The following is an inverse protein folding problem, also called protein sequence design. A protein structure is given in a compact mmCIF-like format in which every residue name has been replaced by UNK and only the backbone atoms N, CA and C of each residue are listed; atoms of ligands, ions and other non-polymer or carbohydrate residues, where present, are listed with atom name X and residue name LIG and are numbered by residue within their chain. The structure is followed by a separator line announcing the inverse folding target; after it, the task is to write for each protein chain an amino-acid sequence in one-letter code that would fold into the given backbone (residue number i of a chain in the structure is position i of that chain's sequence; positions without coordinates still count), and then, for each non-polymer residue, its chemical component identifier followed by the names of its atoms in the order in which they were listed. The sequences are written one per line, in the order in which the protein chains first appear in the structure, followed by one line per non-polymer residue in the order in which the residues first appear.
data_IF_407844179868
#
_entry.id   IF_407844179868
#
_cell.length_a   1.000
_cell.length_b   1.000
_cell.length_c   1.000
_cell.angle_alpha   90.00
_cell.angle_beta   90.00
_cell.angle_gamma   90.00
#
_symmetry.space_group_name_H-M   'P 1'
#
loop_
_entity.id
_entity.type
_entity.pdbx_description
1 polymer ?
#
# COMPACT_ATOMS: atom_id res chain seq x y z
N UNK A 1 12.50 -11.83 27.34
CA UNK A 1 11.74 -12.38 27.39
C UNK A 1 12.39 -13.74 26.10
N UNK A 2 11.57 -14.79 26.19
CA UNK A 2 12.04 -15.76 24.94
C UNK A 2 11.37 -15.57 23.88
N UNK A 3 11.61 -15.72 22.74
CA UNK A 3 11.16 -15.38 21.52
C UNK A 3 10.03 -15.84 21.00
N UNK A 4 10.33 -17.12 21.59
CA UNK A 4 9.34 -18.03 21.51
C UNK A 4 7.74 -17.73 22.48
N UNK A 5 7.41 -16.43 22.99
CA UNK A 5 6.63 -16.25 24.13
C UNK A 5 5.39 -15.61 23.05
N UNK A 6 4.30 -15.94 23.35
CA UNK A 6 3.19 -15.28 22.07
C UNK A 6 2.95 -13.62 22.38
N UNK A 7 3.72 -12.95 23.47
CA UNK A 7 3.83 -11.83 23.84
C UNK A 7 4.80 -10.70 22.92
N UNK A 8 5.97 -11.70 22.77
CA UNK A 8 6.88 -11.40 21.81
C UNK A 8 6.55 -10.95 20.54
N UNK A 9 6.37 -12.35 20.09
CA UNK A 9 5.35 -12.58 18.71
C UNK A 9 4.17 -11.89 18.54
N UNK A 10 2.97 -11.38 19.61
CA UNK A 10 2.57 -10.36 19.09
C UNK A 10 2.99 -8.96 19.03
N UNK A 11 4.28 -8.28 19.75
CA UNK A 11 4.75 -7.29 19.90
C UNK A 11 5.89 -7.11 18.57
N UNK A 12 5.87 -8.34 18.28
CA UNK A 12 6.64 -8.01 16.66
C UNK A 12 5.93 -7.93 15.62
N UNK A 13 4.61 -8.30 15.39
CA UNK A 13 4.01 -8.11 14.61
C UNK A 13 2.81 -6.96 14.77
N UNK A 14 2.63 -6.57 15.87
CA UNK A 14 2.12 -5.35 15.88
C UNK A 14 1.96 -3.74 15.24
N UNK A 15 3.68 -3.84 15.39
CA UNK A 15 3.96 -3.07 14.47
C UNK A 15 3.47 -2.94 13.02
N UNK A 16 3.13 -3.81 12.37
CA UNK A 16 2.51 -4.00 10.98
C UNK A 16 1.05 -3.46 10.84
N UNK A 17 0.18 -2.96 12.12
CA UNK A 17 -0.42 -2.68 12.23
C UNK A 17 -0.99 -1.46 11.24
N UNK A 18 0.06 -0.51 11.49
CA UNK A 18 -0.03 0.68 10.64
C UNK A 18 0.85 0.72 9.36
N UNK A 19 1.02 0.27 8.79
CA UNK A 19 1.51 -0.03 7.76
C UNK A 19 1.20 0.19 6.46
N UNK A 20 -0.24 -0.07 6.18
CA UNK A 20 -0.89 0.23 5.15
C UNK A 20 -1.73 1.37 5.82
N UNK A 21 -1.92 1.94 6.67
CA UNK A 21 -2.78 3.21 6.92
C UNK A 21 -2.49 4.46 6.54
N UNK A 22 -2.03 4.37 5.58
CA UNK A 22 -1.77 5.68 4.50
C UNK A 22 -3.47 6.09 4.25
N UNK A 23 -4.15 5.54 3.11
CA UNK A 23 -5.21 5.74 3.16
C UNK A 23 -6.72 5.82 3.99
N UNK A 24 -6.34 5.41 4.84
CA UNK A 24 -7.40 5.11 5.87
C UNK A 24 -8.67 6.72 5.99
N UNK A 25 -7.81 7.49 5.80
CA UNK A 25 -8.47 9.16 5.70
C UNK A 25 -9.18 9.15 4.34
N UNK A 26 -9.22 8.75 3.43
CA UNK A 26 -9.71 8.66 2.13
C UNK A 26 -11.02 8.83 2.15
N UNK A 27 -12.06 8.47 3.20
CA UNK A 27 -13.31 8.92 3.61
C UNK A 27 -13.16 10.23 3.82
N UNK A 28 -12.29 11.19 4.30
CA UNK A 28 -12.29 12.51 4.66
C UNK A 28 -12.13 13.46 3.83
N UNK A 29 -12.16 12.94 2.45
CA UNK A 29 -11.89 13.99 1.50
C UNK A 29 -12.91 15.05 0.81
N UNK A 30 -14.00 14.19 0.84
CA UNK A 30 -15.18 15.50 0.84
C UNK A 30 -15.38 16.80 1.78
N UNK A 31 -14.50 16.32 3.19
CA UNK A 31 -14.97 16.68 3.96
C UNK A 31 -14.02 17.79 4.54
N UNK A 32 -12.83 17.51 4.11
CA UNK A 32 -11.37 18.56 3.84
C UNK A 32 -11.64 19.15 2.88
N UNK A 33 -12.35 19.11 1.90
CA UNK A 33 -12.08 19.90 0.65
C UNK A 33 -13.21 21.38 0.57
N UNK A 34 -14.31 20.81 1.55
CA UNK A 34 -15.48 21.98 2.41
C UNK A 34 -14.66 22.71 3.41
N UNK A 35 -13.53 22.09 4.01
CA UNK A 35 -12.58 23.03 4.37
C UNK A 35 -11.71 23.95 4.66
N UNK A 36 -11.14 23.54 3.23
CA UNK A 36 -9.93 24.20 2.54
C UNK A 36 -10.66 24.60 1.12
N UNK A 37 -10.77 25.56 1.04
CA UNK A 37 -11.65 27.05 0.44
C UNK A 37 -10.47 27.32 -0.66
N UNK A 38 -10.58 27.65 -1.99
CA UNK A 38 -9.29 27.90 -2.68
C UNK A 38 -8.53 26.58 -3.06
N UNK A 39 -8.51 25.45 -2.45
CA UNK A 39 -7.86 24.07 -2.77
C UNK A 39 -8.26 23.52 -3.43
N UNK A 40 -7.66 22.68 -4.70
CA UNK A 40 -8.49 22.08 -5.60
C UNK A 40 -8.59 20.19 -5.11
N UNK A 41 -9.56 19.39 -5.56
CA UNK A 41 -9.74 18.35 -5.32
C UNK A 41 -8.83 17.20 -4.95
N UNK A 42 -7.88 17.61 -6.42
CA UNK A 42 -6.43 17.07 -6.13
C UNK A 42 -5.71 17.15 -5.23
N UNK A 43 -5.21 18.59 -4.87
CA UNK A 43 -4.85 19.04 -4.10
C UNK A 43 -5.17 18.08 -2.33
N UNK A 44 -6.31 18.10 -2.03
CA UNK A 44 -6.94 17.43 -1.18
C UNK A 44 -6.33 15.81 -1.01
N UNK A 45 -6.91 15.33 -2.18
CA UNK A 45 -6.51 14.04 -2.59
C UNK A 45 -4.84 13.38 -2.24
N UNK A 46 -4.19 14.76 -2.12
CA UNK A 46 -2.71 14.30 -2.25
C UNK A 46 -2.20 14.12 -0.62
N UNK A 47 -3.07 14.36 0.38
CA UNK A 47 -3.48 14.41 1.62
C UNK A 47 -3.46 12.58 2.50
N UNK A 48 -3.80 12.36 1.49
CA UNK A 48 -4.45 10.71 1.60
C UNK A 48 -3.24 9.88 0.58
N UNK A 49 -2.30 10.43 -0.38
CA UNK A 49 -1.03 9.74 -0.90
C UNK A 49 0.07 10.14 -0.73
N UNK A 50 0.60 11.69 -0.50
CA UNK A 50 1.53 12.01 0.58
C UNK A 50 2.13 11.16 0.76
N UNK A 51 1.64 10.62 2.23
CA UNK A 51 2.55 9.77 2.78
C UNK A 51 3.30 8.23 2.49
N UNK A 52 2.89 7.67 0.87
CA UNK A 52 3.45 7.22 0.54
C UNK A 52 4.70 7.23 0.23
N UNK A 53 4.95 9.00 -0.72
CA UNK A 53 6.03 9.72 -0.65
C UNK A 53 7.02 9.39 0.47
N UNK A 54 6.33 9.69 1.22
CA UNK A 54 7.42 9.04 2.42
C UNK A 54 7.88 8.49 2.89
N UNK A 55 7.22 7.54 2.56
CA UNK A 55 7.59 5.95 2.67
C UNK A 55 8.51 5.53 1.89
N UNK A 56 8.34 6.00 0.74
CA UNK A 56 9.51 5.73 -0.31
C UNK A 56 11.02 6.28 -0.02
N UNK A 57 10.58 7.88 0.45
CA UNK A 57 12.48 8.33 0.11
C UNK A 57 12.63 7.90 1.95
N UNK A 58 12.03 7.03 2.56
CA UNK A 58 12.62 6.94 4.28
C UNK A 58 12.96 5.27 4.57
N UNK A 59 12.70 4.96 3.38
CA UNK A 59 12.88 3.26 3.32
C UNK A 59 14.04 3.31 2.82
N UNK A 60 14.44 3.83 1.37
CA UNK A 60 16.13 4.10 1.28
C UNK A 60 17.12 5.00 2.38
N UNK A 61 16.39 5.53 3.10
CA UNK A 61 17.35 5.99 4.20
C UNK A 61 17.20 5.28 5.42
N UNK A 62 16.34 4.01 5.83
CA UNK A 62 16.30 3.91 6.70
C UNK A 62 17.58 2.49 6.99
N UNK A 63 18.11 1.99 5.86
CA UNK A 63 19.40 2.04 6.10
C UNK A 63 20.82 2.09 6.71
N UNK A 64 20.83 3.79 6.41
CA UNK A 64 21.88 4.53 7.32
C UNK A 64 21.64 4.59 8.60
N UNK A 65 19.94 4.65 8.86
CA UNK A 65 20.01 5.08 9.89
C UNK A 65 19.90 3.82 10.82
N UNK A 66 19.43 2.50 10.31
CA UNK A 66 19.66 1.14 11.27
C UNK A 66 21.24 1.14 11.51
N UNK A 67 22.01 1.68 10.62
CA UNK A 67 24.08 1.72 11.68
C UNK A 67 24.51 2.17 12.36
N UNK A 68 23.38 4.06 12.11
CA UNK A 68 23.80 4.33 13.43
C UNK A 68 23.35 4.78 14.79
N UNK A 69 21.38 4.05 14.81
CA UNK A 69 21.31 3.48 16.45
C UNK A 69 20.99 2.41 16.08
N UNK A 70 20.59 1.50 15.60
CA UNK A 70 20.43 0.08 15.49
C UNK A 70 19.11 -0.10 15.16
N UNK A 71 18.42 -1.55 14.80
CA UNK A 71 17.11 -1.84 14.69
C UNK A 71 16.17 -0.96 15.28
N UNK A 72 15.96 -1.79 16.91
CA UNK A 72 14.96 -1.33 17.53
C UNK A 72 14.98 0.16 17.96
N UNK A 73 15.53 0.75 18.06
CA UNK A 73 15.33 2.46 17.87
C UNK A 73 15.14 2.99 16.66
N UNK A 74 15.47 2.92 15.61
CA UNK A 74 14.55 2.50 13.79
C UNK A 74 13.27 2.44 14.17
N UNK A 75 12.87 1.65 14.72
CA UNK A 75 11.91 0.99 14.84
C UNK A 75 11.15 2.00 15.82
N UNK A 76 11.26 2.29 16.77
CA UNK A 76 11.03 3.18 17.53
C UNK A 76 10.65 4.76 17.19
N UNK A 77 11.96 5.50 16.80
CA UNK A 77 11.84 6.54 15.99
C UNK A 77 10.70 6.51 14.81
N UNK A 78 10.76 5.56 13.96
CA UNK A 78 9.47 5.44 13.14
C UNK A 78 8.08 5.55 13.42
N UNK A 79 7.90 5.09 14.65
CA UNK A 79 6.62 4.87 15.76
C UNK A 79 6.24 5.87 15.96
N UNK A 80 7.67 6.74 16.70
CA UNK A 80 7.12 8.30 17.43
C UNK A 80 6.61 8.66 16.52
N UNK A 81 7.66 9.28 15.32
CA UNK A 81 7.36 10.22 14.38
C UNK A 81 6.10 10.10 13.70
N UNK A 82 5.70 8.72 13.49
CA UNK A 82 3.88 8.30 13.02
C UNK A 82 2.95 9.02 13.48
N UNK A 83 2.97 8.42 14.98
CA UNK A 83 2.47 9.08 15.97
C UNK A 83 2.01 10.20 16.06
N UNK A 84 3.18 11.26 16.39
CA UNK A 84 3.19 12.39 16.76
C UNK A 84 2.62 13.28 14.98
N UNK A 85 3.43 12.63 14.10
CA UNK A 85 2.87 13.20 12.83
C UNK A 85 1.13 12.62 12.24
N UNK A 86 0.77 11.87 12.70
CA UNK A 86 -0.29 11.27 12.79
C UNK A 86 -1.54 11.45 13.67
N UNK A 87 -1.15 12.63 14.49
CA UNK A 87 -1.57 13.42 15.35
C UNK A 87 -2.07 14.57 15.07
N UNK A 88 -1.14 15.25 14.84
CA UNK A 88 -0.69 17.03 14.30
C UNK A 88 -2.18 17.63 13.63
N UNK A 89 -2.92 16.85 12.70
CA UNK A 89 -3.63 17.50 11.88
C UNK A 89 -4.61 17.33 13.00
N UNK A 90 -4.96 17.16 14.14
CA UNK A 90 -5.82 17.11 14.98
C UNK A 90 -6.18 18.60 15.77
N UNK A 91 -4.88 19.41 15.46
CA UNK A 91 -4.16 20.55 16.10
C UNK A 91 -4.49 21.53 15.00
N UNK A 92 -4.43 21.69 14.06
CA UNK A 92 -4.03 22.70 12.97
C UNK A 92 -5.04 22.20 11.66
N UNK A 93 -5.56 23.22 11.66
CA UNK A 93 -6.59 23.66 10.40
C UNK A 93 -5.73 24.30 8.98
N UNK A 94 -4.39 24.08 8.92
CA UNK A 94 -3.38 24.80 8.05
C UNK A 94 -3.41 23.79 6.73
N UNK A 95 -3.60 23.93 6.01
CA UNK A 95 -3.19 23.18 5.00
C UNK A 95 -2.00 22.26 4.05
N UNK A 96 -1.04 23.10 4.86
CA UNK A 96 0.55 23.20 4.67
C UNK A 96 1.05 22.03 5.82
N UNK A 97 0.26 22.71 7.33
CA UNK A 97 0.96 21.72 7.97
C UNK A 97 0.42 20.10 8.02
N UNK A 98 -0.59 19.96 7.58
CA UNK A 98 -1.16 18.93 7.45
C UNK A 98 -0.47 17.94 6.42
N UNK A 99 -0.47 18.58 4.81
CA UNK A 99 0.28 17.69 4.03
C UNK A 99 1.76 17.43 4.66
N UNK A 100 2.42 18.25 5.15
CA UNK A 100 3.88 17.72 5.98
C UNK A 100 3.57 16.86 6.96
N UNK A 101 2.57 17.18 7.84
CA UNK A 101 2.77 15.96 8.89
C UNK A 101 1.93 14.60 8.16
N UNK A 102 1.22 14.67 6.87
CA UNK A 102 1.38 13.46 6.40
C UNK A 102 2.44 12.79 5.48
N UNK A 103 3.48 13.26 5.29
CA UNK A 103 4.57 13.50 4.62
C UNK A 103 5.03 12.68 5.46
N UNK A 104 5.23 13.54 7.15
CA UNK A 104 6.18 12.74 7.99
C UNK A 104 5.75 11.81 8.67
N UNK A 105 4.13 11.64 8.73
CA UNK A 105 3.78 10.41 8.98
C UNK A 105 4.32 8.94 8.11
N UNK A 106 4.10 9.03 6.65
CA UNK A 106 4.73 8.03 5.86
C UNK A 106 6.44 7.90 5.75
N UNK A 107 7.08 9.02 6.34
CA UNK A 107 8.64 9.02 6.74
C UNK A 107 8.53 8.08 8.01
N UNK A 108 8.16 7.83 8.97
CA UNK A 108 7.93 7.53 10.24
C UNK A 108 7.81 5.77 9.61
N UNK A 109 6.68 6.07 9.21
CA UNK A 109 6.48 4.12 8.29
C UNK A 109 7.68 3.90 7.80
N UNK A 110 8.33 4.49 7.34
CA UNK A 110 9.32 4.55 5.63
C UNK A 110 10.66 3.43 6.73
N UNK A 111 10.56 3.95 8.00
CA UNK A 111 12.07 3.81 8.81
C UNK A 111 11.94 2.11 8.92
N UNK A 112 10.68 2.15 9.52
CA UNK A 112 10.42 0.49 9.99
C UNK A 112 9.50 -0.06 9.00
N UNK A 113 9.35 -0.23 7.75
CA UNK A 113 8.30 -0.82 6.41
C UNK A 113 9.19 -1.97 6.15
N UNK A 114 10.73 -1.99 6.35
CA UNK A 114 11.61 -3.13 6.26
C UNK A 114 12.04 -3.96 7.44
N UNK A 115 12.09 -3.63 8.02
CA UNK A 115 12.22 -3.88 9.11
C UNK A 115 11.45 -5.12 9.88
N UNK A 116 9.85 -4.81 9.39
CA UNK A 116 8.53 -5.22 10.12
C UNK A 116 8.81 -6.54 9.24
N UNK A 117 9.45 -6.65 7.87
CA UNK A 117 9.81 -8.06 7.38
C UNK A 117 11.22 -8.23 8.12
N UNK A 118 11.74 -8.03 7.45
CA UNK A 118 13.49 -8.62 8.10
C UNK A 118 13.60 -9.01 10.00
N UNK A 119 12.92 -8.56 10.73
CA UNK A 119 13.32 -8.71 12.21
C UNK A 119 12.31 -10.54 11.79
N UNK A 120 11.67 -10.78 11.21
CA UNK A 120 10.73 -11.92 11.33
C UNK A 120 11.92 -12.95 10.71
N UNK A 121 12.57 -12.44 9.50
CA UNK A 121 13.50 -13.48 8.62
C UNK A 121 14.52 -13.70 9.48
N UNK A 122 14.99 -13.00 10.40
CA UNK A 122 16.33 -12.84 11.39
C UNK A 122 16.23 -13.56 12.48
N UNK A 123 14.51 -13.58 12.96
CA UNK A 123 14.46 -13.77 14.60
C UNK A 123 13.92 -15.94 14.17
N UNK A 124 13.48 -15.81 13.40
CA UNK A 124 12.92 -17.40 12.75
C UNK A 124 13.24 -17.97 12.12
N UNK A 125 12.95 -19.37 11.85
CA UNK A 125 13.44 -20.00 10.47
C UNK A 125 12.06 -20.97 10.04
N UNK A 126 12.40 -21.44 8.89
CA UNK A 126 10.99 -22.62 8.54
C UNK A 126 9.49 -22.29 8.55
N UNK A 127 8.93 -23.18 9.10
CA UNK A 127 7.55 -22.92 9.13
C UNK A 127 6.92 -21.86 10.10
N UNK A 128 7.77 -21.46 11.13
CA UNK A 128 7.20 -20.81 12.07
C UNK A 128 7.43 -19.44 11.35
N UNK A 129 8.29 -19.14 10.33
CA UNK A 129 8.78 -17.62 9.95
C UNK A 129 7.87 -17.45 9.07
N UNK A 130 7.20 -18.61 8.03
CA UNK A 130 6.78 -18.67 6.94
C UNK A 130 4.59 -18.47 7.59
N UNK A 131 4.32 -18.55 8.75
CA UNK A 131 3.31 -18.18 9.54
C UNK A 131 3.51 -16.80 9.77
N UNK A 132 4.16 -16.87 10.62
CA UNK A 132 4.56 -15.35 10.72
C UNK A 132 4.65 -14.20 9.95
N UNK A 133 5.08 -14.03 8.87
CA UNK A 133 5.36 -13.30 7.53
C UNK A 133 3.53 -13.53 7.17
N UNK A 134 3.25 -14.52 7.09
CA UNK A 134 1.31 -14.35 6.98
C UNK A 134 0.86 -13.65 7.48
N UNK A 135 0.58 -13.73 9.00
CA UNK A 135 0.47 -12.88 9.89
C UNK A 135 0.95 -11.91 9.85
N UNK A 136 1.97 -11.18 9.74
CA UNK A 136 2.44 -10.09 9.40
C UNK A 136 1.17 -8.99 8.18
N UNK A 137 1.42 -9.82 7.41
CA UNK A 137 0.10 -9.13 5.98
C UNK A 137 -0.98 -8.89 6.26
N UNK A 138 -1.09 -10.11 7.08
CA UNK A 138 -2.50 -9.87 8.07
C UNK A 138 -3.15 -8.50 8.92
N UNK A 139 -2.04 -8.44 9.30
CA UNK A 139 -2.16 -7.34 10.73
C UNK A 139 -2.33 -5.92 9.55
N UNK A 140 -1.85 -5.78 8.85
CA UNK A 140 -1.35 -4.47 7.75
C UNK A 140 -2.47 -4.46 7.37
N UNK A 141 -3.87 -5.38 7.00
CA UNK A 141 -4.75 -5.26 6.61
C UNK A 141 -5.81 -5.31 7.52
N UNK A 142 -6.10 -5.73 8.64
CA UNK A 142 -6.87 -5.51 9.98
C UNK A 142 -6.84 -4.22 10.03
N UNK A 143 -5.21 -3.59 10.24
CA UNK A 143 -5.06 -2.62 11.16
C UNK A 143 -5.76 -1.46 10.09
N UNK A 144 -5.81 -1.40 8.99
CA UNK A 144 -6.05 -0.54 7.83
C UNK A 144 -7.52 -0.72 7.60
N UNK A 145 -8.32 -1.54 7.91
CA UNK A 145 -9.37 -1.84 7.84
C UNK A 145 -10.42 -0.99 8.95
N UNK A 146 -9.52 -1.61 10.19
CA UNK A 146 -10.13 -1.66 11.63
C UNK A 146 -9.83 0.22 11.77
N UNK A 147 -8.67 1.11 11.31
CA UNK A 147 -8.40 2.32 11.49
C UNK A 147 -9.24 2.92 9.97
N UNK A 148 -9.91 2.38 8.89
CA UNK A 148 -10.94 3.08 8.24
C UNK A 148 -12.16 2.96 8.61
N UNK A 149 -13.00 2.23 9.28
CA UNK A 149 -13.98 2.23 9.89
C UNK A 149 -14.17 3.53 11.55
N UNK A 150 -13.10 3.30 11.89
CA UNK A 150 -12.94 4.35 13.30
C UNK A 150 -12.96 5.31 12.55
N UNK A 151 -11.99 6.08 11.09
CA UNK A 151 -12.19 7.22 10.27
C UNK A 151 -13.84 7.82 10.54
N UNK A 152 -14.45 6.82 9.54
CA UNK A 152 -15.52 6.66 9.20
C UNK A 152 -16.83 7.03 10.64
N UNK A 153 -16.29 6.22 11.69
CA UNK A 153 -17.10 6.67 12.97
C UNK A 153 -17.14 7.90 13.56
N UNK A 154 -16.27 8.19 13.16
CA UNK A 154 -14.78 9.82 13.87
C UNK A 154 -15.57 11.05 12.97
N UNK A 155 -15.88 10.76 11.79
CA UNK A 155 -16.59 11.91 10.78
C UNK A 155 -17.21 12.92 11.10
N UNK A 156 -18.50 12.25 11.95
CA UNK A 156 -19.44 12.92 12.95
C UNK A 156 -18.78 14.32 13.95
N UNK A 157 -18.02 13.89 13.88
CA UNK A 157 -17.25 15.34 15.15
C UNK A 157 -16.15 16.02 14.16
N UNK A 158 -16.33 15.50 13.11
CA UNK A 158 -15.25 16.80 12.18
C UNK A 158 -13.79 16.01 11.56
N UNK A 159 -13.58 16.37 10.67
CA UNK A 159 -12.29 15.63 9.91
C UNK A 159 -10.96 15.43 10.64
N UNK A 160 -10.80 16.82 11.47
CA UNK A 160 -9.72 17.22 12.50
C UNK A 160 -9.38 15.57 13.35
N UNK A 161 -10.70 15.59 13.89
CA UNK A 161 -10.67 14.50 15.22
C UNK A 161 -10.82 13.48 14.64
N UNK A 162 -11.23 13.01 13.24
CA UNK A 162 -11.40 11.34 12.54
C UNK A 162 -9.67 11.05 12.62
N UNK A 163 -8.65 12.23 12.76
CA UNK A 163 -7.25 12.02 12.69
C UNK A 163 -6.55 11.57 14.02
N UNK A 164 -7.38 11.38 15.36
CA UNK A 164 -7.31 10.43 16.59
C UNK A 164 -7.24 9.13 16.29
N UNK A 165 -7.59 8.38 15.16
CA UNK A 165 -7.43 7.08 14.67
C UNK A 165 -5.94 6.75 14.96
N UNK A 166 -5.42 7.45 14.76
CA UNK A 166 -3.57 7.55 14.64
C UNK A 166 -2.65 7.44 15.86
N UNK A 167 -3.64 7.67 17.20
CA UNK A 167 -2.98 7.05 18.73
C UNK A 167 -3.38 5.55 18.54
N UNK A 168 -3.95 4.66 17.91
CA UNK A 168 -3.71 3.17 17.92
C UNK A 168 -2.36 3.01 17.54
N UNK A 169 -1.31 3.56 17.00
CA UNK A 169 0.19 4.08 17.31
C UNK A 169 0.70 3.52 18.87
N UNK A 170 0.09 4.27 19.61
CA UNK A 170 0.38 4.02 20.54
C UNK A 170 0.60 2.28 21.48
N UNK A 171 -0.03 1.89 20.64
CA UNK A 171 -0.15 0.08 21.14
C UNK A 171 1.65 -0.64 20.97
N UNK A 172 1.44 -0.37 19.21
CA UNK A 172 2.83 -0.74 18.61
C UNK A 172 3.74 -0.28 19.73
N UNK A 173 3.93 1.02 19.51
CA UNK A 173 5.24 1.76 20.12
C UNK A 173 5.66 1.20 21.70
N UNK A 174 3.90 0.90 22.36
CA UNK A 174 4.40 0.41 23.77
C UNK A 174 4.97 -1.49 24.12
N UNK A 175 3.70 -1.70 23.02
CA UNK A 175 4.46 -3.28 22.90
C UNK A 175 5.89 -3.63 22.27
N UNK A 176 6.03 -3.09 21.22
CA UNK A 176 7.95 -3.21 20.70
C UNK A 176 8.66 -2.81 21.40
N UNK A 177 8.90 -1.49 22.48
CA UNK A 177 9.59 -0.64 23.10
C UNK A 177 10.32 -1.63 24.39
N UNK A 178 8.76 -2.11 24.85
CA UNK A 178 9.28 -2.95 26.53
C UNK A 178 9.28 -4.37 26.06
N UNK A 179 9.12 -5.14 25.14
CA UNK A 179 9.13 -6.45 24.98
C UNK A 179 9.70 -7.02 23.72
N UNK A 180 10.62 -6.27 23.15
CA UNK A 180 11.16 -6.81 22.13
C UNK A 180 12.70 -6.05 22.27
N UNK A 181 13.37 -7.14 22.55
CA UNK A 181 15.01 -7.57 22.86
C UNK A 181 15.96 -7.89 21.36
N UNK A 182 16.31 -6.56 20.63
CA UNK A 182 17.32 -7.25 19.47
C UNK A 182 18.78 -7.03 20.34
N UNK A 183 19.26 -7.87 19.76
CA UNK A 183 20.56 -7.71 20.37
C UNK A 183 21.88 -6.52 19.66
N UNK A 184 22.43 -5.86 20.64
CA UNK A 184 23.13 -4.57 19.66
C UNK A 184 24.36 -4.88 19.04
N UNK A 185 24.05 -3.65 17.70
CA UNK A 185 25.07 -4.10 16.54
C UNK A 185 26.28 -4.64 16.65
N UNK A 186 26.84 -4.08 18.14
CA UNK A 186 28.24 -4.45 18.25
C UNK A 186 28.85 -6.03 18.07
N UNK A 187 28.18 -6.59 18.31
CA UNK A 187 28.06 -8.51 18.06
C UNK A 187 27.99 -8.70 16.88
N UNK A 188 27.07 -8.31 15.72
CA UNK A 188 27.25 -8.55 14.52
C UNK A 188 28.11 -8.62 13.23
N UNK A 189 29.10 -7.53 13.99
CA UNK A 189 30.27 -7.63 13.11
C UNK A 189 31.36 -8.52 12.75
N UNK A 190 31.64 -9.38 13.82
CA UNK A 190 31.82 -11.06 13.77
C UNK A 190 31.45 -12.36 13.22
N UNK A 191 30.07 -12.13 12.38
CA UNK A 191 29.97 -12.99 11.46
C UNK A 191 29.69 -12.71 10.08
N UNK A 192 29.37 -11.89 9.36
CA UNK A 192 29.71 -11.36 7.93
C UNK A 192 30.88 -11.15 8.13
N UNK A 193 32.09 -12.13 7.77
CA UNK A 193 32.93 -12.54 7.00
C UNK A 193 32.45 -12.40 5.89
N UNK A 194 32.26 -11.01 5.15
CA UNK A 194 32.21 -10.63 3.83
C UNK A 194 33.57 -11.76 2.87
N UNK A 195 33.07 -12.70 2.55
CA UNK A 195 34.50 -13.32 1.57
C UNK A 195 35.05 -12.49 0.53
N UNK A 196 36.09 -12.10 1.17
CA UNK A 196 36.59 -11.43 -0.04
C UNK A 196 37.42 -11.13 -1.67
N UNK A 197 36.55 -12.25 -2.00
CA UNK A 197 36.66 -12.39 -3.14
C UNK A 197 36.20 -13.28 -4.34
N UNK A 198 34.66 -12.75 -3.45
CA UNK A 198 33.50 -12.77 -5.46
C UNK A 198 33.76 -11.63 -6.00
N UNK A 199 33.99 -11.40 -6.93
CA UNK A 199 33.18 -10.60 -8.00
C UNK A 199 32.26 -10.11 -7.99
N UNK A 200 31.79 -9.25 -7.37
CA UNK A 200 29.82 -8.78 -7.60
C UNK A 200 29.60 -8.91 -8.84
N UNK A 201 28.92 -9.80 -9.27
CA UNK A 201 28.59 -9.91 -11.04
C UNK A 201 27.44 -8.50 -10.99
N UNK A 202 27.73 -7.66 -12.13
CA UNK A 202 27.30 -6.63 -12.16
C UNK A 202 25.68 -6.70 -12.59
N UNK A 203 25.37 -5.98 -10.97
CA UNK A 203 23.66 -6.06 -11.50
C UNK A 203 23.58 -5.45 -12.45
N UNK A 204 22.17 -5.53 -13.40
CA UNK A 204 21.49 -5.05 -14.55
C UNK A 204 20.25 -5.04 -14.41
N UNK A 205 20.02 -4.12 -15.21
CA UNK A 205 18.83 -4.22 -15.53
C UNK A 205 17.91 -4.23 -16.80
N UNK A 206 17.14 -4.92 -16.81
CA UNK A 206 16.39 -5.31 -18.07
C UNK A 206 15.06 -4.68 -18.76
N UNK A 207 14.62 -4.54 -19.59
CA UNK A 207 13.69 -4.06 -20.08
C UNK A 207 12.34 -4.91 -19.12
N UNK A 208 12.41 -6.09 -19.47
CA UNK A 208 11.08 -6.50 -18.45
C UNK A 208 11.01 -5.95 -17.38
N UNK A 209 11.55 -5.85 -16.40
CA UNK A 209 11.90 -5.13 -14.97
C UNK A 209 11.66 -3.79 -15.29
N UNK A 210 11.63 -2.97 -15.92
CA UNK A 210 11.33 -1.69 -16.24
C UNK A 210 10.21 -1.46 -16.66
N UNK A 211 9.38 -2.04 -17.49
CA UNK A 211 7.89 -2.87 -17.66
C UNK A 211 6.87 -3.04 -16.79
N UNK A 212 7.66 -3.81 -16.02
CA UNK A 212 6.63 -4.68 -14.53
C UNK A 212 6.67 -3.56 -13.68
N UNK A 213 7.78 -2.48 -13.53
CA UNK A 213 7.93 -1.56 -12.62
C UNK A 213 7.06 -0.13 -12.88
N UNK A 214 7.01 0.16 -14.75
CA UNK A 214 5.85 1.28 -15.07
C UNK A 214 4.21 0.39 -14.68
N UNK A 215 4.31 -1.09 -15.34
CA UNK A 215 2.88 -1.53 -14.99
C UNK A 215 2.44 -1.51 -13.39
N UNK A 216 3.55 -1.84 -12.72
CA UNK A 216 2.97 -1.86 -10.85
C UNK A 216 2.84 -0.13 -11.18
N UNK A 217 3.66 0.88 -11.08
CA UNK A 217 2.83 2.10 -11.28
C UNK A 217 1.58 2.55 -11.86
N UNK A 218 1.53 2.13 -13.50
CA UNK A 218 0.61 2.40 -13.60
C UNK A 218 -0.92 1.60 -12.85
N UNK A 219 -1.11 0.62 -12.45
CA UNK A 219 -1.79 -0.34 -11.91
C UNK A 219 -2.37 0.44 -10.46
N UNK A 220 -1.15 0.35 -10.07
CA UNK A 220 -1.24 1.12 -8.19
C UNK A 220 -2.21 2.50 -8.51
N UNK A 221 -1.45 3.55 -9.44
CA UNK A 221 -1.95 5.00 -9.91
C UNK A 221 -4.11 5.01 -10.29
N UNK A 222 -3.62 3.80 -11.28
CA UNK A 222 -5.64 3.98 -11.75
C UNK A 222 -6.43 3.19 -10.51
N UNK A 223 -6.03 2.18 -9.79
CA UNK A 223 -6.76 1.35 -8.65
C UNK A 223 -6.78 2.44 -7.40
N UNK A 224 -5.71 3.56 -6.77
CA UNK A 224 -5.80 4.36 -6.12
C UNK A 224 -7.14 5.67 -6.51
N UNK A 225 -7.77 5.22 -7.91
CA UNK A 225 -8.96 6.20 -7.28
C UNK A 225 -10.47 5.44 -6.88
N UNK A 226 -10.27 4.33 -6.43
CA UNK A 226 -11.26 3.65 -5.50
C UNK A 226 -11.12 4.06 -4.08
N UNK A 227 -9.82 4.56 -3.60
CA UNK A 227 -9.53 5.26 -2.63
C UNK A 227 -10.00 6.63 -2.08
N UNK A 228 -9.72 7.24 -3.51
CA UNK A 228 -9.82 8.74 -3.21
C UNK A 228 -11.13 9.05 -3.58
N UNK A 229 -11.49 8.40 -4.65
CA UNK A 229 -13.19 9.06 -5.22
C UNK A 229 -14.05 8.34 -4.78
N UNK A 230 -14.40 7.05 -4.02
CA UNK A 230 -15.44 6.59 -3.52
C UNK A 230 -16.60 7.25 -2.95
N UNK A 231 -15.78 8.07 -2.02
CA UNK A 231 -16.12 9.63 -0.79
C UNK A 231 -17.06 10.07 -1.37
N UNK A 232 -16.42 10.82 -2.74
CA UNK A 232 -16.80 12.19 -3.23
C UNK A 232 -17.95 11.39 -4.15
N UNK A 233 -18.06 10.21 -4.62
CA UNK A 233 -18.96 9.59 -5.89
C UNK A 233 -20.10 9.44 -4.93
N UNK A 234 -20.38 8.50 -3.54
CA UNK A 234 -21.68 9.10 -2.66
C UNK A 234 -22.16 10.54 -2.70
N UNK A 235 -21.15 11.62 -2.15
CA UNK A 235 -21.91 12.93 -2.22
C UNK A 235 -22.60 13.24 -3.15
N UNK A 236 -21.67 13.37 -4.38
CA UNK A 236 -22.17 13.81 -5.82
C UNK A 236 -23.25 12.87 -6.53
N UNK A 237 -23.06 12.01 -6.30
CA UNK A 237 -24.48 10.89 -6.61
C UNK A 237 -26.02 11.29 -5.63
N UNK A 238 -25.36 12.04 -3.95
CA UNK A 238 -26.40 11.79 -3.29
C UNK A 238 -26.72 10.59 -2.63
N UNK A 239 -26.32 9.30 -2.87
CA UNK A 239 -26.18 8.06 -2.64
C UNK A 239 -26.05 7.59 -1.06
N UNK A 240 -25.08 8.42 -0.69
CA UNK A 240 -24.48 8.20 0.95
C UNK A 240 -23.89 9.56 1.59
N UNK A 241 -23.17 9.31 2.91
CA UNK A 241 -22.29 10.13 3.42
C UNK A 241 -20.95 9.60 3.40
N UNK A 242 -19.73 10.26 3.76
CA UNK A 242 -18.73 9.89 3.59
C UNK A 242 -18.31 8.61 4.57
N UNK A 243 -18.68 8.76 5.89
CA UNK A 243 -19.06 7.28 6.97
C UNK A 243 -19.42 5.96 5.89
N UNK A 244 -20.17 5.91 5.28
CA UNK A 244 -20.79 5.08 4.17
C UNK A 244 -19.29 4.30 3.34
N UNK A 245 -18.77 5.57 2.89
CA UNK A 245 -17.62 5.40 1.83
C UNK A 245 -16.24 4.74 2.96
N UNK A 246 -16.25 4.92 3.58
CA UNK A 246 -15.37 4.05 5.14
C UNK A 246 -15.86 2.86 5.13
N UNK A 247 -17.19 2.40 5.65
CA UNK A 247 -17.40 1.35 5.47
C UNK A 247 -17.09 0.17 4.56
N UNK A 248 -17.31 0.89 2.90
CA UNK A 248 -16.89 0.25 1.97
C UNK A 248 -15.34 0.18 1.75
N UNK A 249 -14.58 0.80 1.79
CA UNK A 249 -13.00 0.89 1.56
C UNK A 249 -12.71 -0.19 2.69
N UNK A 250 -13.51 -0.68 4.29
CA UNK A 250 -13.08 -1.01 4.81
C UNK A 250 -13.29 -2.83 4.31
N UNK A 251 -14.30 -2.50 4.07
CA UNK A 251 -14.19 -3.98 3.13
C UNK A 251 -13.62 -4.37 2.05
N UNK A 252 -13.43 -3.46 1.37
CA UNK A 252 -12.28 -3.45 0.24
C UNK A 252 -11.32 -4.21 0.85
N UNK A 253 -10.60 -3.69 1.52
CA UNK A 253 -9.20 -4.06 2.28
C UNK A 253 -9.25 -5.23 3.29
N UNK A 254 -10.55 -5.68 4.10
CA UNK A 254 -10.35 -6.63 4.19
C UNK A 254 -10.88 -7.87 3.30
N UNK A 255 -11.41 -7.43 2.52
CA UNK A 255 -11.60 -9.18 1.34
C UNK A 255 -9.96 -9.64 0.93
N UNK A 256 -9.08 -8.36 0.65
CA UNK A 256 -8.02 -8.98 0.19
C UNK A 256 -7.43 -9.67 1.08
N UNK A 257 -7.58 -10.11 2.85
CA UNK A 257 -6.89 -10.78 3.27
C UNK A 257 -7.08 -12.18 3.39
N UNK A 258 -8.86 -12.56 3.08
CA UNK A 258 -9.30 -13.83 2.13
C UNK A 258 -8.70 -14.07 1.21
N UNK A 259 -8.71 -13.26 -0.01
CA UNK A 259 -8.53 -13.28 -1.35
C UNK A 259 -6.47 -14.43 -1.18
N UNK A 260 -5.51 -13.18 -0.17
CA UNK A 260 -4.32 -13.66 -0.07
C UNK A 260 -4.14 -14.95 0.65
N UNK A 261 -5.26 -15.77 1.33
CA UNK A 261 -4.68 -16.87 2.15
C UNK A 261 -5.00 -18.09 0.86
N UNK A 262 -5.97 -17.54 -0.44
CA UNK A 262 -6.56 -18.78 -1.64
C UNK A 262 -5.48 -18.52 -2.79
N UNK A 263 -4.68 -17.30 -2.68
CA UNK A 263 -3.61 -16.79 -4.08
C UNK A 263 -3.15 -18.25 -4.55
N UNK A 264 -2.44 -19.01 -3.76
CA UNK A 264 -2.19 -20.27 -4.02
C UNK A 264 -2.55 -21.17 -4.71
N UNK A 265 -3.87 -20.64 -4.73
CA UNK A 265 -4.81 -21.79 -5.20
C UNK A 265 -4.94 -21.26 -6.77
N UNK A 266 -4.97 -20.26 -6.52
CA UNK A 266 -5.53 -19.24 -7.96
C UNK A 266 -4.33 -19.57 -8.74
N UNK A 267 -3.26 -19.00 -8.61
CA UNK A 267 -2.17 -19.13 -9.40
C UNK A 267 -1.85 -20.67 -9.98
N UNK A 268 -1.91 -21.76 -8.78
CA UNK A 268 -1.89 -23.10 -9.21
C UNK A 268 -2.69 -23.44 -10.74
N UNK A 269 -3.93 -22.86 -10.68
CA UNK A 269 -4.58 -23.25 -11.83
C UNK A 269 -4.53 -21.60 -13.19
N UNK A 270 -4.50 -20.68 -12.79
CA UNK A 270 -4.43 -19.62 -13.80
C UNK A 270 -2.96 -19.08 -14.35
N UNK A 271 -1.80 -19.83 -13.35
CA UNK A 271 -0.65 -19.53 -14.04
C UNK A 271 -0.44 -17.63 -14.41
N UNK A 272 0.32 -17.52 -15.44
CA UNK A 272 0.53 -16.56 -15.77
C UNK A 272 -0.76 -15.42 -16.44
N UNK A 273 -1.62 -16.24 -16.52
CA UNK A 273 -3.53 -15.55 -16.83
C UNK A 273 -3.37 -14.86 -15.60
N UNK A 274 -3.31 -14.89 -14.78
CA UNK A 274 -3.74 -14.23 -13.23
C UNK A 274 -3.72 -12.54 -13.59
N UNK A 275 -2.61 -12.37 -14.20
CA UNK A 275 -2.75 -10.95 -14.10
C UNK A 275 -3.74 -10.22 -15.10
N UNK A 276 -3.73 -10.58 -16.48
CA UNK A 276 -4.71 -10.04 -17.75
C UNK A 276 -6.10 -9.95 -17.31
N UNK A 277 -6.47 -11.54 -16.12
CA UNK A 277 -7.94 -11.52 -15.89
C UNK A 277 -7.94 -10.76 -14.64
N UNK A 278 -7.20 -10.62 -13.78
CA UNK A 278 -7.33 -9.75 -12.05
C UNK A 278 -7.46 -8.45 -13.19
N UNK A 279 -6.53 -7.67 -13.97
CA UNK A 279 -6.62 -6.40 -14.41
C UNK A 279 -7.97 -6.02 -14.92
N UNK A 280 -8.78 -7.10 -15.85
CA UNK A 280 -9.85 -6.75 -16.43
C UNK A 280 -11.50 -7.01 -15.06
N UNK A 281 -10.76 -7.89 -14.14
CA UNK A 281 -11.99 -7.73 -12.87
C UNK A 281 -12.01 -6.36 -12.12
N UNK A 282 -10.74 -5.94 -12.09
CA UNK A 282 -10.29 -4.37 -11.87
C UNK A 282 -11.22 -3.32 -11.97
N UNK A 283 -11.14 -3.37 -14.16
CA UNK A 283 -11.65 -2.62 -14.51
C UNK A 283 -13.42 -2.76 -14.29
N UNK A 284 -13.85 -4.25 -14.70
CA UNK A 284 -15.19 -4.11 -14.46
C UNK A 284 -15.40 -3.90 -13.22
N UNK A 285 -15.02 -3.86 -12.38
CA UNK A 285 -15.75 -3.55 -11.46
C UNK A 285 -15.79 -1.73 -10.94
N UNK A 286 -14.94 -1.62 -11.66
CA UNK A 286 -15.14 0.40 -11.79
C UNK A 286 -16.14 0.82 -12.52
N UNK A 287 -16.45 -0.21 -13.55
CA UNK A 287 -17.63 0.32 -14.46
C UNK A 287 -18.77 0.25 -13.51
N UNK A 288 -18.97 -1.53 -12.84
CA UNK A 288 -20.18 -1.07 -11.50
C UNK A 288 -20.08 -0.39 -10.93
N UNK A 289 -19.37 0.41 -10.22
CA UNK A 289 -19.49 1.70 -9.10
C UNK A 289 -19.83 3.13 -10.35
N UNK A 290 -19.19 2.92 -11.14
CA UNK A 290 -19.82 4.32 -12.29
C UNK A 290 -20.91 4.26 -12.27
N UNK A 291 -21.53 2.85 -12.76
CA UNK A 291 -22.90 2.89 -13.11
C UNK A 291 -23.88 2.79 -11.75
N UNK A 292 -23.52 2.94 -10.62
CA UNK A 292 -24.13 2.71 -9.57
C UNK A 292 -24.75 3.88 -9.08
N UNK A 293 -26.40 3.66 -8.62
CA UNK A 293 -27.27 4.47 -8.21
C UNK A 293 -27.66 4.04 -6.19
N UNK A 294 -26.99 3.07 -5.94
CA UNK A 294 -27.27 2.58 -5.08
C UNK A 294 -25.81 1.92 -3.99
N UNK A 295 -25.73 2.43 -2.60
CA UNK A 295 -24.15 2.20 -1.69
C UNK A 295 -24.15 0.48 -2.23
N UNK A 296 -25.04 -0.57 -2.28
CA UNK A 296 -24.69 -1.83 -2.24
C UNK A 296 -24.11 -2.23 -3.28
N UNK A 297 -25.01 -1.53 -4.97
CA UNK A 297 -24.11 -1.72 -6.27
C UNK A 297 -22.52 -0.76 -6.02
N UNK A 298 -22.25 0.26 -5.39
CA UNK A 298 -21.15 0.47 -5.22
C UNK A 298 -19.82 -0.18 -4.39
N UNK A 299 -20.77 -1.13 -2.86
CA UNK A 299 -19.87 -1.90 -2.46
C UNK A 299 -19.39 -3.03 -3.35
N UNK A 300 -20.73 -3.85 -4.16
CA UNK A 300 -20.08 -5.10 -5.09
C UNK A 300 -19.29 -4.56 -5.76
N UNK A 301 -19.13 -3.33 -6.52
CA UNK A 301 -17.79 -2.95 -7.39
C UNK A 301 -16.58 -2.72 -6.91
N UNK A 302 -16.68 -2.28 -5.27
CA UNK A 302 -15.55 -2.54 -4.92
C UNK A 302 -15.06 -3.48 -4.11
N UNK A 303 -16.02 -4.37 -3.79
CA UNK A 303 -15.52 -5.78 -3.46
C UNK A 303 -14.79 -6.84 -4.70
N UNK A 304 -15.54 -6.16 -5.72
CA UNK A 304 -14.60 -6.83 -7.46
C UNK A 304 -13.27 -6.86 -7.53
N UNK A 305 -13.14 -5.53 -7.27
CA UNK A 305 -12.10 -4.57 -7.94
C UNK A 305 -10.90 -4.67 -6.54
N UNK A 306 -11.00 -4.80 -5.24
CA UNK A 306 -10.61 -4.91 -4.22
C UNK A 306 -10.01 -6.56 -3.96
N UNK A 307 -10.68 -7.25 -4.57
CA UNK A 307 -10.44 -8.89 -4.50
C UNK A 307 -9.20 -9.04 -5.42
N UNK A 308 -9.84 -8.28 -6.57
CA UNK A 308 -8.88 -8.22 -7.46
C UNK A 308 -7.30 -7.91 -7.63
N UNK A 309 -7.52 -6.55 -6.83
CA UNK A 309 -6.52 -5.81 -6.56
C UNK A 309 -5.61 -6.65 -5.31
N UNK A 310 -6.33 -7.20 -4.69
CA UNK A 310 -5.13 -8.37 -3.78
C UNK A 310 -4.01 -9.15 -4.20
N UNK A 311 -4.55 -9.89 -5.63
CA UNK A 311 -3.93 -9.78 -6.62
C UNK A 311 -2.73 -9.69 -7.20
N UNK A 312 -3.10 -8.60 -7.29
CA UNK A 312 -1.66 -7.83 -8.40
C UNK A 312 -0.08 -7.61 -8.20
N UNK A 313 -0.28 -7.75 -6.99
CA UNK A 313 1.13 -7.56 -5.89
C UNK A 313 1.85 -8.78 -5.71
N UNK A 314 1.13 -9.87 -5.07
CA UNK A 314 1.72 -11.34 -5.41
C UNK A 314 2.02 -11.48 -6.89
N UNK A 315 1.46 -11.49 -7.44
CA UNK A 315 1.68 -11.89 -9.16
C UNK A 315 2.64 -11.20 -9.56
N UNK A 316 2.80 -9.60 -9.67
CA UNK A 316 4.02 -8.93 -10.04
C UNK A 316 5.54 -9.40 -9.20
N UNK A 317 4.98 -9.29 -8.20
CA UNK A 317 6.98 -10.03 -7.39
C UNK A 317 7.16 -11.26 -8.09
N UNK A 318 6.33 -12.53 -8.58
CA UNK A 318 6.20 -13.50 -9.07
C UNK A 318 6.99 -13.44 -10.53
N UNK A 319 6.48 -12.28 -11.13
CA UNK A 319 7.08 -11.71 -12.70
C UNK A 319 8.43 -11.40 -12.15
N UNK A 320 8.81 -10.72 -11.77
CA UNK A 320 9.84 -9.79 -11.06
C UNK A 320 10.97 -10.75 -11.24
N UNK A 321 10.49 -11.67 -10.11
CA UNK A 321 11.28 -13.18 -9.53
C UNK A 321 11.70 -13.96 -10.96
N UNK A 322 10.60 -14.38 -12.16
CA UNK A 322 10.91 -14.66 -13.32
C UNK A 322 11.65 -14.05 -14.08
N UNK A 323 11.61 -12.81 -14.30
CA UNK A 323 12.11 -11.98 -15.18
C UNK A 323 13.42 -11.05 -15.13
N UNK A 324 13.24 -10.93 -14.12
CA UNK A 324 15.08 -10.27 -13.31
C UNK A 324 16.13 -11.34 -13.95
N UNK A 325 17.34 -10.34 -14.25
CA UNK A 325 18.31 -10.64 -14.39
C UNK A 325 19.20 -11.63 -13.59
N UNK A 326 20.08 -12.80 -13.55
CA UNK A 326 20.44 -13.79 -12.45
C UNK A 326 21.41 -12.38 -11.60
N UNK A 327 21.20 -12.47 -10.37
CA UNK A 327 21.49 -12.23 -9.02
C UNK A 327 21.36 -10.74 -9.38
N UNK A 328 20.45 -10.29 -9.80
CA UNK A 328 19.35 -9.04 -9.37
C UNK A 328 18.44 -8.72 -9.02
N UNK A 329 17.97 -9.98 -8.55
CA UNK A 329 16.37 -10.21 -7.85
C UNK A 329 15.87 -9.03 -7.04
N UNK A 330 17.00 -8.69 -6.28
CA UNK A 330 16.67 -7.62 -5.14
C UNK A 330 16.70 -6.31 -5.81
N UNK A 331 17.37 -6.28 -6.68
CA UNK A 331 16.90 -4.66 -7.31
C UNK A 331 15.74 -4.55 -7.94
N UNK A 332 15.46 -5.62 -8.70
CA UNK A 332 14.22 -5.41 -9.63
C UNK A 332 13.06 -5.63 -8.31
N UNK A 333 13.21 -6.25 -7.57
CA UNK A 333 12.32 -6.02 -6.51
C UNK A 333 11.95 -4.42 -5.84
N UNK A 334 13.14 -3.97 -5.63
CA UNK A 334 13.51 -2.79 -5.15
C UNK A 334 12.77 -1.94 -5.68
N UNK A 335 13.07 -2.20 -7.37
CA UNK A 335 12.13 -1.05 -8.38
C UNK A 335 10.96 -1.45 -8.48
N UNK A 336 9.99 -2.59 -8.56
CA UNK A 336 8.94 -2.82 -8.60
C UNK A 336 8.28 -1.94 -6.94
N UNK A 337 8.55 -2.26 -6.11
CA UNK A 337 8.15 -1.56 -5.09
C UNK A 337 8.56 0.39 -5.07
N UNK A 338 9.15 0.44 -5.59
CA UNK A 338 9.51 2.28 -6.35
C UNK A 338 8.70 2.34 -6.85
N UNK A 339 7.72 1.56 -8.08
CA UNK A 339 6.72 2.00 -9.01
C UNK A 339 5.58 2.04 -8.61
N UNK A 340 5.34 0.76 -6.98
CA UNK A 340 4.20 0.78 -6.45
C UNK A 340 4.00 2.19 -5.64
N UNK A 341 5.06 2.47 -4.88
CA UNK A 341 4.79 3.77 -4.03
C UNK A 341 5.03 4.82 -4.71
N UNK A 342 5.39 5.21 -6.28
CA UNK A 342 4.97 6.36 -6.81
C UNK A 342 3.68 6.16 -7.37
N UNK A 343 3.15 5.49 -7.91
CA UNK A 343 1.82 4.79 -8.38
C UNK A 343 0.93 5.07 -7.69
N UNK A 344 1.22 5.29 -6.25
CA UNK A 344 0.32 5.45 -5.21
C UNK A 344 0.05 6.96 -5.05
N UNK A 345 1.52 7.40 -4.60
CA UNK A 345 1.61 8.97 -4.65
C UNK A 345 1.23 9.41 -5.82
N UNK A 346 1.26 9.18 -7.02
CA UNK A 346 1.29 10.63 -7.94
C UNK A 346 -0.27 9.90 -8.54
N UNK A 347 -1.11 9.13 -7.96
CA UNK A 347 -2.34 8.74 -8.31
C UNK A 347 -3.42 10.11 -8.48
N UNK A 348 -3.58 11.01 -7.50
CA UNK A 348 -4.03 12.29 -7.44
C UNK A 348 -4.25 13.46 -8.79
N UNK A 349 -2.37 13.31 -8.63
CA UNK A 349 -1.72 14.58 -9.76
C UNK A 349 -2.09 13.90 -11.24
N UNK A 350 -1.93 12.08 -11.15
CA UNK A 350 -2.54 11.93 -12.79
C UNK A 350 -3.76 11.78 -12.82
N UNK A 351 -4.88 11.31 -12.15
CA UNK A 351 -6.37 11.67 -12.16
C UNK A 351 -6.70 12.71 -12.44
N UNK A 352 -5.87 14.06 -11.73
CA UNK A 352 -6.42 15.14 -12.09
C UNK A 352 -5.84 15.69 -13.82
N UNK A 353 -4.52 15.13 -13.82
CA UNK A 353 -4.14 15.69 -15.47
C UNK A 353 -4.86 15.25 -16.67
N UNK A 354 -5.28 13.86 -16.45
CA UNK A 354 -6.18 12.88 -17.22
C UNK A 354 -7.92 13.63 -17.24
N UNK A 355 -8.51 13.66 -16.07
CA UNK A 355 -9.58 14.38 -15.69
C UNK A 355 -9.67 15.58 -16.55
N UNK A 356 -8.72 16.69 -16.67
CA UNK A 356 -8.12 18.14 -17.53
C UNK A 356 -8.15 17.86 -19.01
N UNK A 357 -7.35 16.91 -19.53
CA UNK A 357 -7.33 16.61 -20.86
C UNK A 357 -8.41 16.00 -21.68
N UNK A 358 -9.60 15.27 -20.63
CA UNK A 358 -10.74 14.41 -21.38
C UNK A 358 -11.88 15.47 -20.60
N UNK A 359 -11.85 16.67 -20.35
CA UNK A 359 -12.82 17.78 -19.43
C UNK A 359 -13.69 16.83 -19.11
N UNK A 360 -13.70 16.04 -18.40
CA UNK A 360 -14.30 14.65 -17.30
C UNK A 360 -13.93 15.55 -15.79
N UNK A 361 -14.91 15.43 -14.95
CA UNK A 361 -14.31 16.55 -13.34
C UNK A 361 -15.11 15.39 -12.39
N UNK A 362 -16.18 14.70 -13.00
CA UNK A 362 -17.15 14.22 -12.14
C UNK A 362 -16.31 12.53 -11.10
N UNK A 363 -17.02 12.48 -10.39
CA UNK A 363 -15.81 11.40 -9.55
C UNK A 363 -16.48 9.92 -10.02
N UNK A 364 -17.74 10.07 -10.71
CA UNK A 364 -17.91 8.97 -12.09
C UNK A 364 -17.08 8.76 -13.01
N UNK A 365 -16.86 9.80 -13.60
CA UNK A 365 -15.99 10.33 -14.73
C UNK A 365 -14.29 9.34 -14.52
N UNK A 366 -13.99 9.78 -13.39
CA UNK A 366 -12.65 8.83 -13.09
C UNK A 366 -12.97 7.31 -13.06
N UNK A 367 -13.61 7.19 -12.41
CA UNK A 367 -13.82 5.57 -12.61
C UNK A 367 -14.08 5.17 -13.95
N UNK A 368 -14.81 5.59 -14.68
CA UNK A 368 -14.94 5.22 -16.27
C UNK A 368 -13.38 5.23 -17.12
N UNK A 369 -12.57 6.53 -16.73
CA UNK A 369 -11.57 6.67 -17.55
C UNK A 369 -10.31 5.38 -16.83
N UNK A 370 -10.21 5.37 -15.83
CA UNK A 370 -9.50 4.81 -14.94
C UNK A 370 -9.89 2.95 -14.79
N UNK A 371 -11.23 2.47 -15.16
CA UNK A 371 -11.70 1.30 -15.88
C UNK A 371 -11.38 1.29 -16.62
N UNK A 372 -11.44 1.72 -18.07
CA UNK A 372 -10.72 1.73 -19.46
C UNK A 372 -9.17 1.25 -19.55
N UNK A 373 -8.25 2.49 -18.78
CA UNK A 373 -7.36 2.56 -18.73
C UNK A 373 -6.74 0.62 -18.15
N UNK A 374 -7.80 0.48 -16.97
CA UNK A 374 -7.18 -1.11 -16.48
C UNK A 374 -7.62 -2.47 -17.32
N UNK A 375 -8.67 -2.07 -18.13
CA UNK A 375 -8.70 -2.77 -18.93
C UNK A 375 -7.81 -2.31 -20.38
N UNK A 376 -7.69 -1.55 -20.54
CA UNK A 376 -6.67 -1.67 -21.76
C UNK A 376 -5.32 -2.03 -21.14
N UNK A 377 -5.18 -1.93 -19.86
CA UNK A 377 -3.81 -2.73 -19.50
C UNK A 377 -4.00 -4.47 -19.45
N UNK A 378 -5.17 -4.76 -18.96
CA UNK A 378 -5.23 -6.20 -19.24
C UNK A 378 -4.67 -6.61 -20.70
N UNK A 379 -5.92 -6.25 -21.67
CA UNK A 379 -5.68 -6.29 -23.09
C UNK A 379 -4.18 -6.39 -23.62
N UNK A 380 -3.26 -5.04 -23.11
CA UNK A 380 -1.92 -5.44 -23.08
C UNK A 380 -0.88 -6.13 -22.48
N UNK A 381 -1.34 -6.69 -21.13
CA UNK A 381 -0.75 -7.79 -20.45
C UNK A 381 -0.81 -8.94 -21.21
N UNK A 382 -2.47 -9.41 -21.96
CA UNK A 382 -3.08 -10.98 -22.61
C UNK A 382 -2.26 -10.29 -24.07
N UNK A 383 -2.01 -9.94 -24.87
CA UNK A 383 -0.95 -10.03 -25.66
C UNK A 383 0.20 -9.98 -25.43
N UNK A 384 1.10 -9.44 -24.93
CA UNK A 384 2.70 -9.82 -24.53
C UNK A 384 2.82 -11.55 -24.03
N UNK A 385 1.42 -11.80 -23.22
CA UNK A 385 1.49 -13.16 -23.00
C UNK A 385 1.21 -14.21 -23.90
N UNK A 386 0.39 -14.11 -24.98
CA UNK A 386 -0.12 -14.35 -26.19
C UNK A 386 1.80 -14.78 -27.37
N UNK A 387 2.12 -13.60 -27.27
CA UNK A 387 3.44 -13.50 -28.16
C UNK A 387 4.60 -14.40 -27.87
N UNK A 388 4.76 -14.18 -26.19
CA UNK A 388 5.78 -15.03 -25.25
C UNK A 388 5.57 -16.26 -25.37
N UNK A 389 4.38 -16.83 -25.27
CA UNK A 389 4.20 -18.25 -25.80
C UNK A 389 4.18 -18.77 -27.00
N UNK A 390 3.68 -17.93 -27.98
CA UNK A 390 3.97 -18.18 -29.61
C UNK A 390 5.89 -18.13 -30.19
N UNK A 391 6.33 -17.42 -29.42
CA UNK A 391 8.07 -17.70 -28.96
C UNK A 391 8.67 -18.83 -28.62
N UNK A 392 7.89 -19.28 -27.62
CA UNK A 392 8.38 -20.60 -26.56
C UNK A 392 7.83 -21.61 -27.37
N UNK A 393 7.10 -21.81 -28.26
CA UNK A 393 5.90 -22.93 -28.93
C UNK A 393 7.36 -23.48 -30.16
N UNK A 394 7.90 -22.12 -30.93
CA UNK A 394 8.41 -22.61 -31.76
C UNK A 394 9.94 -22.58 -31.81
N UNK A 395 10.40 -23.01 -30.35
CA UNK A 395 11.60 -23.50 -30.08
C UNK A 395 11.48 -24.36 -29.62
#
# INVERSE_FOLDING_TARGET
MTKNSLLFKASLLSISLILASGPTISALIPLMHASFPGKSISSIELIATVPNFGILIFVLLSNFIIKVIGKKNTVILGLCIALIAGLMPVFSSDYTVVVFTRFMFGAGIGLYNALAVSLITEIYDGEEQASLMGLQGAMGSIGSSLMTLLVGYLTQYGWQKSFFVYAITVLPLILFALFITIPSAQNMDSEIKYDKKIEKPKEGINTPTIVLMIGALLVFALFFTLMLKTATLLVEKNIGQPSAAAGILSTVTFSGILVGIIYGKIYKVLKEWVMPIVLFGLGAGFFVIMSANSIALVTTGAIISGVCFSLVAPCAFILVGRFAPKNSANLATSLLLVGINLGVFLSSTINAFISKLVNMTRASDAFLINGSGLIMLSVCSYALLALNNKKNSKK
#
